data_IF_189624718693
#
_entry.id   IF_189624718693
#
_cell.length_a   1.000
_cell.length_b   1.000
_cell.length_c   1.000
_cell.angle_alpha   90.00
_cell.angle_beta   90.00
_cell.angle_gamma   90.00
#
_symmetry.space_group_name_H-M   'P 1'
#
loop_
_entity.id
_entity.type
_entity.pdbx_description
1 polymer ?
#
# COMPACT_ATOMS: atom_id res chain seq x y z
N UNK A 1 -35.51 14.00 61.05
CA UNK A 1 -34.72 15.41 61.07
C UNK A 1 -33.71 14.97 59.93
N UNK A 2 -34.29 14.98 58.70
CA UNK A 2 -33.53 15.29 57.36
C UNK A 2 -32.51 14.33 57.31
N UNK A 3 -33.15 13.42 56.34
CA UNK A 3 -32.39 12.46 55.24
C UNK A 3 -31.87 12.82 54.49
N UNK A 4 -30.33 13.06 54.47
CA UNK A 4 -29.62 13.32 52.91
C UNK A 4 -29.74 11.61 52.37
N UNK A 5 -30.07 11.50 50.87
CA UNK A 5 -29.53 10.60 50.00
C UNK A 5 -28.47 10.14 49.34
N UNK A 6 -28.05 8.91 49.48
CA UNK A 6 -27.08 9.10 48.53
C UNK A 6 -26.73 8.82 47.30
N UNK A 7 -26.02 9.47 46.64
CA UNK A 7 -26.19 10.19 44.90
C UNK A 7 -25.35 8.38 44.58
N UNK A 8 -25.96 7.78 43.11
CA UNK A 8 -25.49 6.83 42.84
C UNK A 8 -24.51 7.01 41.88
N UNK A 9 -23.30 7.00 42.16
CA UNK A 9 -21.72 6.95 41.23
C UNK A 9 -22.09 5.78 40.54
N UNK A 10 -22.76 5.92 39.01
CA UNK A 10 -22.58 5.07 37.60
C UNK A 10 -20.40 4.79 37.44
N UNK A 11 -20.54 3.34 37.85
CA UNK A 11 -19.01 3.30 36.92
C UNK A 11 -19.00 2.52 35.71
N UNK A 12 -18.04 3.50 34.96
CA UNK A 12 -18.20 3.17 33.40
C UNK A 12 -17.31 1.59 33.17
N UNK A 13 -18.18 0.69 33.13
CA UNK A 13 -17.22 -0.60 33.36
C UNK A 13 -18.29 -1.83 32.50
N UNK A 14 -18.74 -1.26 31.11
CA UNK A 14 -19.61 -2.15 30.14
C UNK A 14 -19.63 -1.40 28.92
N UNK A 15 -19.01 -1.71 28.33
CA UNK A 15 -18.96 -1.35 26.54
C UNK A 15 -17.94 -2.57 26.37
N UNK A 16 -17.61 -3.01 26.38
CA UNK A 16 -16.40 -4.23 25.50
C UNK A 16 -17.61 -5.17 25.28
N UNK A 17 -18.37 -5.82 24.42
CA UNK A 17 -18.07 -7.37 24.22
C UNK A 17 -19.39 -6.48 23.41
N UNK A 18 -19.47 -6.65 21.48
CA UNK A 18 -19.94 -7.20 20.68
C UNK A 18 -19.52 -6.65 19.52
N UNK A 19 -18.78 -7.06 18.50
CA UNK A 19 -18.65 -6.66 17.20
C UNK A 19 -17.41 -7.87 16.84
N UNK A 20 -17.85 -9.06 16.74
CA UNK A 20 -17.18 -9.93 16.03
C UNK A 20 -18.47 -10.30 14.60
N UNK A 21 -18.19 -9.12 14.30
CA UNK A 21 -18.90 -9.36 12.71
C UNK A 21 -17.52 -9.45 11.64
N UNK A 22 -17.88 -10.73 11.14
CA UNK A 22 -16.86 -10.79 9.97
C UNK A 22 -17.13 -9.41 8.73
N UNK A 23 -16.29 -9.16 8.41
CA UNK A 23 -16.08 -8.15 7.03
C UNK A 23 -17.36 -9.06 6.21
N UNK A 24 -18.46 -7.94 5.91
CA UNK A 24 -19.53 -7.99 5.16
C UNK A 24 -19.06 -7.84 3.53
N UNK A 25 -19.48 -8.67 2.73
CA UNK A 25 -19.28 -9.07 1.33
C UNK A 25 -19.35 -7.96 0.52
N UNK A 26 -19.49 -6.39 0.83
CA UNK A 26 -19.40 -5.27 0.25
C UNK A 26 -18.41 -4.25 0.63
N UNK A 27 -17.19 -4.66 1.87
CA UNK A 27 -16.20 -3.65 2.11
C UNK A 27 -15.21 -3.94 1.04
N UNK A 28 -14.84 -2.48 1.02
CA UNK A 28 -13.67 -3.06 0.02
C UNK A 28 -12.48 -3.10 0.57
N UNK A 29 -11.28 -4.14 -0.30
CA UNK A 29 -10.46 -4.14 -0.17
C UNK A 29 -9.31 -3.00 -0.05
N UNK A 30 -8.54 -2.56 0.90
CA UNK A 30 -7.96 -1.89 1.58
C UNK A 30 -6.55 -2.16 0.82
N UNK A 31 -6.31 -1.09 -0.18
CA UNK A 31 -4.54 -0.72 -1.16
C UNK A 31 -3.85 0.56 -0.64
N UNK A 32 -2.72 0.17 0.44
CA UNK A 32 -2.13 1.30 0.49
C UNK A 32 -0.93 1.30 -0.31
N UNK A 33 -0.63 2.81 -0.94
CA UNK A 33 0.47 2.92 -2.28
C UNK A 33 1.24 4.10 -1.79
N UNK A 34 2.63 3.58 -1.63
CA UNK A 34 3.32 4.41 -1.25
C UNK A 34 3.55 5.77 -1.98
N UNK A 35 3.61 7.10 -1.18
CA UNK A 35 3.48 8.18 -2.29
C UNK A 35 5.16 9.12 -1.99
N UNK A 36 5.77 9.09 -3.25
CA UNK A 36 6.68 10.00 -3.38
C UNK A 36 5.94 11.45 -4.57
N UNK A 37 6.66 12.48 -3.77
CA UNK A 37 6.29 13.60 -4.97
C UNK A 37 7.06 14.07 -6.19
N UNK A 38 8.02 13.42 -6.14
CA UNK A 38 9.32 13.21 -7.50
C UNK A 38 8.07 12.28 -8.53
N UNK A 39 7.94 11.14 -8.01
CA UNK A 39 6.87 9.88 -8.71
C UNK A 39 5.56 10.28 -8.90
N UNK A 40 5.08 11.44 -8.72
CA UNK A 40 3.54 11.53 -8.80
C UNK A 40 2.66 10.48 -10.13
N UNK A 41 3.35 10.86 -11.01
CA UNK A 41 2.83 10.14 -12.56
C UNK A 41 2.98 8.34 -12.27
N UNK A 42 3.86 7.96 -11.57
CA UNK A 42 4.26 6.13 -11.17
C UNK A 42 3.03 5.91 -10.46
N UNK A 43 2.54 7.12 -9.41
CA UNK A 43 1.74 6.68 -8.41
C UNK A 43 -0.04 6.41 -9.36
N UNK A 44 0.13 7.40 -10.17
CA UNK A 44 -1.50 7.66 -11.02
C UNK A 44 -1.45 6.44 -11.48
N UNK A 45 -0.98 5.95 -12.37
CA UNK A 45 -0.16 4.84 -13.32
C UNK A 45 -0.68 3.47 -12.44
N UNK A 46 0.08 3.68 -11.30
CA UNK A 46 -0.12 2.14 -10.26
C UNK A 46 -1.54 2.00 -9.88
N UNK A 47 -1.96 2.88 -9.04
CA UNK A 47 -3.24 3.27 -8.94
C UNK A 47 -4.38 2.53 -10.10
N UNK A 48 -4.53 3.37 -11.39
CA UNK A 48 -4.97 3.09 -12.63
C UNK A 48 -4.93 1.93 -12.72
N UNK A 49 -3.69 1.13 -13.01
CA UNK A 49 -3.59 0.12 -12.91
C UNK A 49 -5.01 -1.32 -12.13
N UNK A 50 -4.33 -0.69 -10.66
CA UNK A 50 -5.16 -1.72 -9.72
C UNK A 50 -6.55 -1.75 -10.11
N UNK A 51 -7.28 -0.69 -10.11
CA UNK A 51 -8.76 -0.16 -10.19
C UNK A 51 -9.01 -0.65 -11.25
N UNK A 52 -8.76 -0.88 -12.62
CA UNK A 52 -9.02 -1.20 -13.70
C UNK A 52 -9.13 -2.92 -13.93
N UNK A 53 -8.05 -3.22 -13.34
CA UNK A 53 -7.90 -4.45 -13.51
C UNK A 53 -9.10 -5.60 -12.15
N UNK A 54 -8.95 -4.74 -11.06
CA UNK A 54 -9.58 -5.37 -10.13
C UNK A 54 -11.40 -5.98 -10.37
N UNK A 55 -11.58 -7.19 -10.17
CA UNK A 55 -12.65 -7.63 -10.24
C UNK A 55 -13.86 -7.63 -8.87
N UNK A 56 -13.07 -7.19 -7.68
CA UNK A 56 -13.48 -6.97 -6.37
C UNK A 56 -13.53 -5.30 -6.14
N UNK A 57 -14.11 -4.48 -4.87
CA UNK A 57 -13.88 -3.05 -4.72
C UNK A 57 -12.68 -2.80 -4.17
N UNK A 58 -11.90 -1.96 -4.45
CA UNK A 58 -10.95 -1.62 -3.63
C UNK A 58 -11.30 -0.04 -3.34
N UNK A 59 -10.45 -0.05 -2.22
CA UNK A 59 -10.16 1.32 -1.42
C UNK A 59 -7.96 1.50 -1.14
N UNK A 60 -8.06 2.20 -2.53
CA UNK A 60 -6.90 2.68 -3.00
C UNK A 60 -6.63 3.95 -2.25
N UNK A 61 -5.84 4.04 -0.93
CA UNK A 61 -5.18 5.24 -0.56
C UNK A 61 -3.60 5.43 -0.71
N UNK A 62 -3.36 7.15 -0.92
CA UNK A 62 -2.00 6.89 -1.31
C UNK A 62 -1.47 6.97 0.48
N UNK A 63 -0.52 6.68 0.77
CA UNK A 63 0.55 6.92 1.98
C UNK A 63 1.00 8.58 1.60
N UNK A 64 0.90 9.74 1.93
CA UNK A 64 1.73 11.07 2.10
C UNK A 64 2.32 11.40 2.95
N UNK A 65 3.38 10.97 2.94
CA UNK A 65 4.31 11.63 4.29
C UNK A 65 4.46 12.83 4.81
N UNK A 66 3.45 13.78 4.13
CA UNK A 66 3.55 15.10 4.74
C UNK A 66 1.92 15.35 5.60
N UNK A 67 1.14 14.59 5.16
CA UNK A 67 -0.49 14.29 5.86
C UNK A 67 -0.37 13.53 6.81
N UNK A 68 0.77 12.08 7.20
CA UNK A 68 0.78 12.22 8.40
C UNK A 68 1.09 12.78 9.40
N UNK A 69 2.55 13.96 8.92
CA UNK A 69 3.22 14.52 9.76
C UNK A 69 2.25 15.67 10.19
N UNK A 70 1.09 15.97 9.47
CA UNK A 70 0.42 17.22 9.97
C UNK A 70 -0.98 16.35 10.96
N UNK A 71 -1.05 15.52 10.90
CA UNK A 71 -2.16 14.21 11.90
C UNK A 71 -1.00 13.73 12.77
N UNK A 72 0.07 14.32 12.87
CA UNK A 72 1.26 13.92 14.14
C UNK A 72 1.49 12.16 14.32
N UNK A 73 1.14 11.65 13.30
CA UNK A 73 1.23 10.18 13.14
C UNK A 73 2.47 9.62 12.44
N UNK A 74 3.63 10.63 12.08
CA UNK A 74 4.97 10.62 11.62
C UNK A 74 5.59 11.92 11.85
N UNK A 75 6.98 11.45 12.42
CA UNK A 75 7.98 12.82 13.06
C UNK A 75 9.50 12.64 13.02
N UNK A 76 9.25 11.28 12.54
CA UNK A 76 11.03 10.91 12.05
C UNK A 76 11.23 11.89 10.84
N UNK A 77 13.07 12.32 11.49
CA UNK A 77 13.94 13.19 10.28
C UNK A 77 14.24 12.34 9.25
N UNK A 78 13.80 12.94 7.77
CA UNK A 78 14.85 12.33 6.99
C UNK A 78 16.13 11.97 6.79
N UNK A 79 16.29 10.70 6.37
CA UNK A 79 17.72 9.91 6.78
C UNK A 79 18.34 10.06 5.05
N UNK A 80 20.02 10.44 5.49
CA UNK A 80 20.23 10.65 3.87
C UNK A 80 20.15 9.22 2.93
N UNK A 81 20.03 8.33 3.48
CA UNK A 81 19.67 6.51 2.75
C UNK A 81 18.08 6.34 2.40
N UNK A 82 17.44 7.01 2.56
CA UNK A 82 15.89 7.00 2.67
C UNK A 82 15.55 7.78 1.15
N UNK A 83 15.74 6.77 -0.04
CA UNK A 83 15.33 6.76 -1.46
C UNK A 83 14.05 6.81 -1.89
N UNK A 84 13.09 7.29 -0.73
CA UNK A 84 11.67 7.67 -1.13
C UNK A 84 10.96 8.24 0.42
N UNK A 85 9.74 9.24 -0.12
CA UNK A 85 9.24 9.62 1.15
C UNK A 85 8.25 8.79 1.88
N UNK A 86 8.61 7.49 1.39
CA UNK A 86 7.15 6.42 1.87
C UNK A 86 8.58 5.39 2.81
N UNK A 87 9.81 5.22 2.41
CA UNK A 87 10.29 4.29 2.92
C UNK A 87 10.12 3.82 4.49
N UNK A 88 9.18 4.92 4.95
CA UNK A 88 9.56 4.17 6.49
C UNK A 88 8.10 4.27 6.58
N UNK A 89 6.77 4.98 6.15
CA UNK A 89 5.35 5.33 6.13
C UNK A 89 5.24 4.06 5.90
N UNK A 90 5.23 3.25 4.82
CA UNK A 90 4.73 1.98 4.42
C UNK A 90 4.28 1.03 5.70
N UNK A 91 5.37 1.14 6.72
CA UNK A 91 4.87 0.46 8.10
C UNK A 91 3.80 0.65 8.94
N UNK A 92 3.19 2.10 8.42
CA UNK A 92 2.20 2.04 9.07
C UNK A 92 0.66 1.91 8.28
N UNK A 93 0.53 0.87 7.34
CA UNK A 93 -0.47 0.52 6.76
C UNK A 93 -1.50 -0.74 8.06
N UNK A 94 -0.80 -0.99 9.32
CA UNK A 94 -1.36 -1.77 9.83
C UNK A 94 -2.58 -0.38 10.43
N UNK A 95 -1.47 0.32 10.92
CA UNK A 95 -2.38 1.49 11.78
C UNK A 95 -3.47 2.25 11.22
N UNK A 96 -3.38 2.75 10.23
CA UNK A 96 -4.12 3.40 9.20
C UNK A 96 -4.93 2.35 8.37
N UNK A 97 -4.86 1.21 8.35
CA UNK A 97 -6.20 0.15 8.50
C UNK A 97 -7.14 -0.26 9.89
N UNK A 98 -6.89 0.58 10.86
CA UNK A 98 -7.20 0.52 12.15
C UNK A 98 -6.90 -0.57 13.00
N UNK A 99 -5.91 -1.37 12.49
CA UNK A 99 -5.65 -2.59 13.22
C UNK A 99 -6.42 -3.71 13.01
N UNK A 100 -7.00 -4.00 11.56
CA UNK A 100 -8.29 -4.57 11.42
C UNK A 100 -7.84 -5.05 10.11
N UNK A 101 -8.26 -6.57 10.00
CA UNK A 101 -8.29 -7.57 8.69
C UNK A 101 -7.27 -7.30 7.64
N UNK A 102 -7.06 -7.56 6.90
CA UNK A 102 -6.11 -7.56 5.34
C UNK A 102 -5.67 -6.46 4.82
N UNK A 103 -4.86 -5.86 4.74
CA UNK A 103 -4.46 -4.66 3.91
C UNK A 103 -3.14 -4.94 2.75
N UNK A 104 -3.25 -4.38 1.77
CA UNK A 104 -2.12 -4.67 0.65
C UNK A 104 -1.13 -3.16 0.95
N UNK A 105 -0.07 -3.26 0.93
CA UNK A 105 1.06 -2.26 0.66
C UNK A 105 1.34 -2.41 -0.44
N UNK A 106 2.24 -1.31 -1.42
CA UNK A 106 2.94 -1.48 -2.75
C UNK A 106 3.70 0.33 -2.73
N UNK A 107 4.49 -0.14 -3.10
CA UNK A 107 5.47 1.43 -3.55
C UNK A 107 4.82 1.95 -5.13
N UNK A 108 4.72 3.11 -5.02
CA UNK A 108 3.79 3.74 -6.32
C UNK A 108 4.52 3.09 -8.25
N UNK A 109 5.63 2.77 -7.97
CA UNK A 109 6.65 2.12 -9.03
C UNK A 109 6.02 0.43 -9.24
N UNK A 110 4.78 0.75 -8.88
CA UNK A 110 4.11 -0.84 -9.59
C UNK A 110 3.45 -0.67 -11.09
N UNK A 111 3.50 -1.51 -11.79
CA UNK A 111 1.88 -1.79 -13.02
C UNK A 111 1.41 -2.81 -12.68
N UNK A 112 0.27 -2.90 -11.77
CA UNK A 112 -0.53 -4.55 -11.99
C UNK A 112 -0.71 -4.47 -13.42
N UNK A 113 -0.73 -6.22 -14.01
CA UNK A 113 -1.33 -6.99 -14.87
C UNK A 113 -2.16 -7.20 -15.04
N UNK A 114 -2.65 -8.33 -13.89
CA UNK A 114 -3.58 -9.14 -13.46
C UNK A 114 -4.39 -8.60 -12.02
N UNK A 115 -5.34 -9.42 -12.16
CA UNK A 115 -6.57 -8.83 -11.22
C UNK A 115 -6.02 -9.10 -9.74
N UNK A 116 -6.13 -8.00 -9.29
CA UNK A 116 -5.31 -8.15 -7.27
C UNK A 116 -6.26 -9.23 -6.64
N UNK A 117 -7.75 -9.11 -7.15
CA UNK A 117 -8.15 -10.22 -6.31
C UNK A 117 -7.82 -12.07 -6.14
N UNK A 118 -7.30 -12.32 -7.13
CA UNK A 118 -6.44 -13.64 -7.59
C UNK A 118 -5.04 -13.73 -6.27
N UNK A 119 -4.71 -12.42 -5.96
CA UNK A 119 -3.18 -12.15 -5.06
C UNK A 119 -4.20 -12.00 -3.44
N UNK A 120 -5.42 -11.88 -3.42
CA UNK A 120 -6.14 -11.53 -2.28
C UNK A 120 -7.02 -12.39 -2.07
N UNK A 121 -7.74 -13.41 -3.00
CA UNK A 121 -8.79 -14.13 -2.23
C UNK A 121 -8.14 -15.29 -1.61
N UNK A 122 -7.88 -16.25 -1.44
CA UNK A 122 -6.84 -17.02 -0.37
C UNK A 122 -7.50 -16.40 1.12
N UNK A 123 -6.94 -15.02 1.21
CA UNK A 123 -6.65 -14.72 2.48
C UNK A 123 -8.45 -13.98 2.89
N UNK A 124 -9.51 -13.92 1.69
CA UNK A 124 -10.52 -13.33 2.22
C UNK A 124 -11.76 -14.50 2.64
N UNK A 125 -11.11 -15.42 1.66
CA UNK A 125 -11.61 -16.99 1.78
C UNK A 125 -11.63 -17.45 3.19
N UNK A 126 -9.94 -17.33 4.03
CA UNK A 126 -9.52 -18.00 5.22
C UNK A 126 -10.44 -17.15 6.29
N UNK A 127 -10.89 -16.08 6.18
CA UNK A 127 -11.33 -15.14 7.06
C UNK A 127 -12.46 -15.92 8.52
N UNK A 128 -12.38 -17.44 8.61
CA UNK A 128 -13.60 -17.97 9.48
C UNK A 128 -12.60 -19.39 9.51
N UNK A 129 -11.82 -19.55 9.76
CA UNK A 129 -10.89 -20.75 10.23
C UNK A 129 -9.71 -20.28 11.43
N UNK A 130 -10.11 -20.07 12.71
CA UNK A 130 -9.56 -19.48 14.00
C UNK A 130 -7.69 -19.56 13.67
N UNK A 131 -7.26 -21.09 13.11
CA UNK A 131 -6.03 -21.34 13.46
C UNK A 131 -5.12 -20.87 12.18
N UNK A 132 -5.33 -20.41 11.20
CA UNK A 132 -4.48 -19.90 9.94
C UNK A 132 -4.53 -18.44 9.67
N UNK A 133 -5.45 -17.69 10.66
CA UNK A 133 -5.57 -16.23 10.45
C UNK A 133 -4.15 -15.99 11.24
N UNK A 134 -4.24 -16.30 11.90
CA UNK A 134 -2.63 -15.65 13.24
C UNK A 134 -1.75 -16.52 12.90
N UNK A 135 -1.34 -16.91 11.62
CA UNK A 135 0.03 -17.73 11.56
C UNK A 135 1.01 -16.65 10.52
N UNK A 136 0.60 -15.90 9.81
CA UNK A 136 1.27 -14.71 9.06
C UNK A 136 1.04 -13.61 9.68
N UNK A 137 1.83 -12.66 10.18
CA UNK A 137 1.93 -11.46 10.38
C UNK A 137 1.83 -10.47 9.06
N UNK A 138 2.83 -11.13 8.10
CA UNK A 138 2.63 -10.51 6.77
C UNK A 138 2.74 -11.24 6.12
N UNK A 139 2.52 -11.00 4.47
CA UNK A 139 2.89 -12.32 3.22
C UNK A 139 3.72 -11.01 2.17
N UNK A 140 4.42 -11.38 1.44
CA UNK A 140 5.86 -10.63 1.22
C UNK A 140 6.54 -11.97 -0.10
N UNK A 141 6.49 -11.05 -1.53
CA UNK A 141 7.83 -11.69 -2.27
C UNK A 141 9.21 -11.73 -1.50
N UNK A 142 9.64 -13.22 -1.30
CA UNK A 142 11.08 -13.49 -0.91
C UNK A 142 12.25 -13.48 -1.70
N UNK A 143 12.31 -12.11 -2.31
CA UNK A 143 13.68 -11.70 -3.27
C UNK A 143 15.05 -12.75 -2.88
N UNK A 144 15.47 -12.85 -3.77
CA UNK A 144 17.23 -12.91 -3.73
C UNK A 144 17.77 -11.95 -4.41
N UNK A 145 17.88 -10.49 -3.98
CA UNK A 145 17.77 -9.68 -4.87
C UNK A 145 19.15 -8.78 -4.35
N UNK A 146 20.14 -8.64 -5.31
CA UNK A 146 21.31 -7.81 -4.84
C UNK A 146 21.21 -6.63 -6.13
N UNK A 147 21.65 -5.61 -5.37
CA UNK A 147 21.25 -4.17 -6.57
C UNK A 147 22.78 -4.36 -7.68
N UNK A 148 22.32 -4.74 -8.90
CA UNK A 148 23.36 -4.16 -9.70
C UNK A 148 24.58 -3.32 -9.91
N UNK A 149 23.70 -1.74 -9.15
CA UNK A 149 24.26 -0.55 -9.31
C UNK A 149 24.25 0.04 -7.72
N UNK A 150 25.12 1.07 -7.77
CA UNK A 150 25.72 1.61 -6.53
C UNK A 150 23.89 2.61 -6.02
N UNK A 151 23.36 3.28 -7.16
CA UNK A 151 22.71 4.12 -7.50
C UNK A 151 21.12 3.50 -7.94
N UNK A 152 20.10 4.28 -7.95
CA UNK A 152 19.03 4.05 -8.49
C UNK A 152 18.38 5.42 -8.33
N UNK A 153 17.08 5.46 -9.13
CA UNK A 153 16.21 6.75 -10.05
C UNK A 153 16.99 7.71 -10.07
N UNK A 154 17.01 8.93 -9.74
CA UNK A 154 17.75 9.94 -9.99
C UNK A 154 18.86 10.31 -8.83
N UNK A 155 20.43 9.22 -8.49
CA UNK A 155 20.88 9.28 -8.34
C UNK A 155 20.86 9.13 -6.40
N UNK A 156 19.27 8.09 -5.94
CA UNK A 156 19.59 7.72 -4.33
C UNK A 156 20.16 6.47 -4.75
N UNK A 157 21.33 6.38 -3.25
CA UNK A 157 22.21 5.43 -2.99
C UNK A 157 21.42 3.84 -2.77
N UNK A 158 21.85 3.00 -3.42
CA UNK A 158 21.12 1.37 -2.73
C UNK A 158 22.02 0.68 -1.66
N UNK A 159 21.57 0.58 -0.95
CA UNK A 159 22.53 -0.24 0.13
C UNK A 159 22.14 -1.89 0.04
N UNK A 160 22.72 -2.75 0.16
CA UNK A 160 22.84 -4.04 0.25
C UNK A 160 22.58 -4.15 2.09
N UNK A 161 21.12 -4.74 1.80
CA UNK A 161 21.20 -5.47 3.23
C UNK A 161 20.23 -7.63 2.99
N UNK A 162 19.76 -7.71 4.45
CA UNK A 162 19.30 -9.21 4.40
C UNK A 162 18.05 -8.45 4.06
N UNK A 163 16.57 -9.51 3.41
CA UNK A 163 15.17 -9.39 3.06
C UNK A 163 15.01 -7.69 1.98
N UNK A 164 16.26 -7.26 1.25
CA UNK A 164 16.18 -6.12 0.47
C UNK A 164 14.94 -6.59 -0.53
N UNK A 165 13.85 -5.29 -0.94
CA UNK A 165 12.65 -5.23 -1.55
C UNK A 165 11.72 -6.01 -0.97
N UNK A 166 11.67 -6.70 0.02
CA UNK A 166 10.53 -7.44 0.68
C UNK A 166 9.32 -6.78 1.30
N UNK A 167 9.86 -5.65 1.29
CA UNK A 167 9.07 -4.25 1.86
C UNK A 167 8.69 -3.65 1.00
N UNK A 168 8.55 -3.97 -0.23
CA UNK A 168 7.85 -3.10 -1.49
C UNK A 168 6.41 -2.87 -1.55
N UNK A 169 6.61 -4.67 -1.59
CA UNK A 169 4.92 -5.19 -1.78
C UNK A 169 4.50 -6.23 0.10
N UNK A 170 3.50 -5.79 0.59
CA UNK A 170 3.39 -6.72 1.85
C UNK A 170 1.55 -6.61 1.60
N UNK A 171 1.13 -7.86 1.90
CA UNK A 171 0.10 -8.34 2.67
C UNK A 171 0.54 -8.12 4.08
N UNK A 172 -0.58 -6.95 4.49
CA UNK A 172 -0.64 -7.37 5.95
C UNK A 172 -1.78 -7.49 6.75
N UNK A 173 -1.28 -8.45 7.79
CA UNK A 173 -2.41 -9.35 8.77
C UNK A 173 -2.63 -7.92 9.59
N UNK A 174 -3.48 -6.72 9.84
CA UNK A 174 -3.51 -5.85 10.11
C UNK A 174 -3.79 -5.87 12.21
N UNK A 175 -4.50 -7.03 12.02
CA UNK A 175 -5.21 -7.25 13.72
C UNK A 175 -4.06 -8.36 14.23
N UNK A 176 -2.83 -8.58 13.52
CA UNK A 176 -2.29 -9.70 14.11
C UNK A 176 -1.74 -8.96 15.56
N UNK A 177 -1.30 -9.94 16.32
CA UNK A 177 -0.69 -9.00 17.85
C UNK A 177 0.42 -8.32 17.97
N UNK A 178 1.37 -8.95 17.01
CA UNK A 178 2.88 -8.40 17.01
C UNK A 178 2.61 -7.02 15.65
N UNK A 179 2.13 -7.39 14.85
CA UNK A 179 1.55 -6.10 14.35
C UNK A 179 1.09 -4.86 15.01
N UNK A 180 0.53 -5.25 15.88
CA UNK A 180 -0.13 -3.68 17.07
C UNK A 180 0.37 -3.63 17.54
N UNK A 181 1.41 -4.47 18.15
CA UNK A 181 2.17 -4.20 19.03
C UNK A 181 3.50 -3.12 18.51
N UNK A 182 4.06 -3.58 17.27
CA UNK A 182 5.09 -3.46 17.00
C UNK A 182 5.21 -2.02 15.77
N UNK A 183 3.71 -1.68 15.29
CA UNK A 183 3.87 -1.17 14.13
C UNK A 183 2.95 0.49 14.40
N UNK A 184 3.49 0.88 15.90
CA UNK A 184 2.72 1.90 16.09
C UNK A 184 3.31 3.14 15.34
N UNK A 185 2.65 4.15 15.61
CA UNK A 185 3.19 5.35 15.22
C UNK A 185 4.67 6.05 15.62
N UNK A 186 4.65 5.71 16.99
CA UNK A 186 5.83 5.91 17.70
C UNK A 186 7.11 4.82 17.26
N UNK A 187 6.55 3.72 17.00
CA UNK A 187 7.75 2.87 16.51
C UNK A 187 8.13 3.24 15.20
N UNK A 188 7.34 3.24 13.97
CA UNK A 188 7.59 3.54 12.56
C UNK A 188 8.43 5.05 12.86
N UNK A 189 8.23 5.81 13.63
CA UNK A 189 9.06 7.12 13.78
C UNK A 189 10.64 7.35 14.17
N UNK A 190 10.65 6.45 14.82
CA UNK A 190 11.90 5.93 16.13
C UNK A 190 12.42 4.60 15.53
N UNK A 191 12.35 4.10 15.19
CA UNK A 191 12.66 2.22 15.04
C UNK A 191 13.96 2.53 14.03
N UNK A 192 15.11 1.65 14.05
CA UNK A 192 16.01 1.93 13.01
C UNK A 192 15.33 0.77 11.87
N UNK A 193 15.77 1.61 10.69
CA UNK A 193 15.62 1.43 9.33
C UNK A 193 15.58 -0.19 8.78
N UNK A 194 16.70 -0.89 9.63
CA UNK A 194 17.03 -2.32 9.84
C UNK A 194 15.74 -3.27 10.66
N UNK A 195 15.15 -2.91 11.82
CA UNK A 195 14.17 -3.19 12.59
C UNK A 195 12.91 -3.45 11.67
N UNK A 196 12.79 -2.01 10.69
CA UNK A 196 11.45 -2.06 10.11
C UNK A 196 11.80 -3.47 8.88
N UNK A 197 12.60 -2.72 8.03
CA UNK A 197 12.85 -3.54 6.30
C UNK A 197 13.39 -4.99 6.78
N UNK A 198 13.58 -5.37 7.83
CA UNK A 198 13.95 -6.90 7.80
C UNK A 198 12.96 -7.71 8.34
N UNK A 199 11.58 -6.71 8.92
CA UNK A 199 10.81 -7.59 9.62
C UNK A 199 11.03 -8.16 10.93
N UNK A 200 12.21 -7.32 11.93
CA UNK A 200 12.62 -7.75 12.83
C UNK A 200 11.99 -8.19 14.03
N UNK A 201 10.53 -7.68 14.33
CA UNK A 201 9.18 -7.26 15.18
C UNK A 201 9.06 -9.20 14.76
N UNK A 202 8.85 -9.74 13.95
CA UNK A 202 8.18 -11.31 13.22
C UNK A 202 9.65 -12.21 13.50
N UNK A 203 9.06 -13.46 13.98
CA UNK A 203 9.75 -14.80 13.23
C UNK A 203 9.79 -15.30 12.36
N UNK A 204 10.77 -15.53 12.02
CA UNK A 204 10.67 -16.61 10.36
C UNK A 204 9.53 -16.96 9.64
N UNK A 205 8.92 -18.01 10.73
CA UNK A 205 7.58 -18.65 10.36
C UNK A 205 6.64 -17.39 10.18
N UNK A 206 6.62 -16.41 11.03
CA UNK A 206 5.12 -15.50 10.88
C UNK A 206 5.42 -14.25 9.33
N UNK A 207 6.42 -14.48 8.68
CA UNK A 207 6.97 -14.15 7.51
C UNK A 207 6.28 -15.22 6.16
N UNK A 208 5.00 -15.12 5.70
CA UNK A 208 4.51 -15.79 4.77
C UNK A 208 5.16 -15.36 3.08
N UNK A 209 5.02 -16.33 2.11
CA UNK A 209 5.71 -15.75 0.71
C UNK A 209 4.39 -15.82 -0.28
N UNK A 210 4.85 -14.86 -1.37
CA UNK A 210 3.93 -15.31 -2.11
C UNK A 210 4.45 -15.07 -3.44
N UNK A 211 3.99 -15.59 -4.26
CA UNK A 211 5.06 -15.74 -5.73
C UNK A 211 5.03 -14.29 -6.24
N UNK A 212 6.80 -14.73 -6.87
CA UNK A 212 7.24 -13.61 -7.32
C UNK A 212 6.91 -12.89 -8.33
N UNK A 213 6.27 -13.03 -9.15
CA UNK A 213 5.38 -12.42 -10.27
C UNK A 213 4.32 -11.78 -9.64
N UNK A 214 4.18 -11.41 -8.91
CA UNK A 214 2.91 -9.85 -8.00
C UNK A 214 4.31 -9.11 -7.71
N UNK A 215 5.62 -9.37 -7.28
CA UNK A 215 6.53 -8.45 -7.08
C UNK A 215 7.62 -8.77 -8.38
N UNK A 216 7.41 -9.01 -9.73
CA UNK A 216 8.06 -9.12 -10.36
C UNK A 216 9.36 -7.97 -10.56
N UNK A 217 10.58 -7.43 -10.22
CA UNK A 217 11.48 -7.00 -10.15
C UNK A 217 12.05 -6.88 -11.82
N UNK A 218 11.88 -5.76 -12.32
CA UNK A 218 12.14 -5.22 -13.78
C UNK A 218 13.44 -5.33 -14.04
N UNK A 219 14.31 -5.95 -14.83
CA UNK A 219 15.68 -5.86 -15.32
C UNK A 219 16.35 -6.97 -14.16
N UNK A 220 15.86 -7.49 -13.20
CA UNK A 220 16.03 -8.46 -12.33
C UNK A 220 15.77 -9.97 -12.58
N UNK A 221 14.02 -9.87 -12.52
CA UNK A 221 13.21 -10.92 -12.74
C UNK A 221 13.56 -11.37 -14.20
N UNK A 222 13.07 -12.85 -14.85
CA UNK A 222 13.12 -13.29 -16.01
C UNK A 222 12.11 -13.86 -16.31
N UNK A 223 11.24 -14.19 -17.60
CA UNK A 223 9.90 -14.93 -17.99
C UNK A 223 10.90 -15.81 -18.31
N UNK A 224 11.21 -17.49 -17.62
CA UNK A 224 11.00 -18.72 -17.78
C UNK A 224 10.19 -18.93 -19.35
N UNK A 225 10.94 -18.78 -20.87
CA UNK A 225 10.03 -19.26 -21.80
C UNK A 225 9.44 -21.17 -21.52
N UNK A 226 9.82 -21.64 -21.31
CA UNK A 226 9.45 -23.10 -21.05
C UNK A 226 8.74 -23.17 -19.89
N UNK A 227 7.90 -22.41 -19.38
CA UNK A 227 7.09 -22.15 -17.80
C UNK A 227 7.00 -20.87 -18.02
N UNK A 228 6.15 -19.96 -19.01
CA UNK A 228 5.94 -18.95 -18.93
C UNK A 228 4.26 -18.57 -18.18
N UNK A 229 3.32 -19.67 -18.03
CA UNK A 229 2.37 -19.28 -17.16
C UNK A 229 2.43 -19.32 -15.75
N UNK A 230 3.44 -19.92 -15.23
CA UNK A 230 4.51 -19.75 -13.84
C UNK A 230 5.10 -18.53 -13.79
N UNK A 231 5.91 -17.79 -14.93
CA UNK A 231 6.82 -16.75 -14.20
C UNK A 231 6.23 -15.81 -15.06
N UNK A 232 5.64 -15.49 -16.47
CA UNK A 232 4.84 -14.20 -16.53
C UNK A 232 4.55 -13.27 -15.14
N UNK A 233 4.83 -11.85 -15.46
CA UNK A 233 4.76 -10.95 -14.54
C UNK A 233 3.14 -11.33 -14.40
N UNK A 234 2.47 -10.97 -13.40
CA UNK A 234 1.25 -10.44 -12.61
C UNK A 234 1.23 -8.89 -12.23
N UNK A 235 2.08 -8.33 -11.87
CA UNK A 235 2.48 -6.74 -11.13
C UNK A 235 3.98 -6.64 -11.49
N UNK A 236 4.47 -5.64 -12.17
CA UNK A 236 5.65 -5.17 -12.14
C UNK A 236 5.94 -4.19 -11.46
N UNK A 237 7.44 -4.56 -10.93
CA UNK A 237 8.00 -3.26 -10.26
C UNK A 237 8.69 -3.03 -10.46
N UNK A 238 9.36 -1.78 -10.81
CA UNK A 238 10.32 -0.76 -11.25
C UNK A 238 11.34 -0.28 -10.66
N UNK A 239 11.38 -1.27 -9.84
CA UNK A 239 12.89 -0.95 -8.54
C UNK A 239 14.18 -0.26 -8.12
N UNK A 240 14.25 0.05 -10.10
CA UNK A 240 15.55 1.19 -10.23
C UNK A 240 15.12 2.09 -10.56
N UNK A 241 13.78 2.46 -10.77
CA UNK A 241 13.43 3.60 -11.55
C UNK A 241 12.94 3.21 -12.90
N UNK A 242 11.31 3.75 -12.98
CA UNK A 242 11.09 3.30 -14.70
C UNK A 242 10.77 4.32 -15.53
N UNK A 243 9.44 4.29 -16.66
CA UNK A 243 9.90 5.04 -17.74
C UNK A 243 9.79 6.53 -17.88
N UNK A 244 9.24 6.81 -16.39
CA UNK A 244 8.60 8.45 -15.85
C UNK A 244 10.27 8.93 -15.91
N UNK A 245 11.51 8.57 -15.76
CA UNK A 245 12.93 9.01 -15.92
C UNK A 245 13.57 8.74 -16.96
N UNK A 246 13.94 9.68 -17.28
CA UNK A 246 14.80 9.78 -18.80
C UNK A 246 15.56 8.22 -18.63
N UNK A 247 16.58 8.71 -17.71
CA UNK A 247 17.64 7.68 -17.37
C UNK A 247 17.21 6.42 -17.71
N UNK A 248 15.76 6.10 -17.33
CA UNK A 248 15.04 4.55 -17.83
C UNK A 248 13.99 4.72 -18.55
N UNK A 249 14.04 5.39 -19.62
CA UNK A 249 12.82 5.78 -20.24
C UNK A 249 12.74 4.34 -21.12
N UNK A 250 13.78 3.25 -21.89
CA UNK A 250 13.42 2.30 -22.23
C UNK A 250 13.98 1.12 -21.77
N UNK A 251 13.09 1.18 -20.30
CA UNK A 251 14.12 -0.15 -19.44
C UNK A 251 13.21 -1.12 -19.71
N UNK A 252 12.92 -2.48 -19.61
CA UNK A 252 12.19 -3.37 -19.91
C UNK A 252 10.59 -3.25 -19.50
N UNK A 253 9.80 -3.57 -20.26
CA UNK A 253 8.48 -3.69 -20.30
C UNK A 253 7.88 -1.69 -20.05
N UNK A 254 9.16 -1.08 -20.79
CA UNK A 254 8.65 0.78 -20.42
C UNK A 254 7.03 0.71 -21.20
N UNK A 255 7.16 -0.10 -22.49
CA UNK A 255 5.65 0.12 -23.56
C UNK A 255 4.46 -0.38 -22.78
N UNK A 256 4.36 -1.37 -21.97
CA UNK A 256 3.35 -1.56 -20.95
C UNK A 256 2.95 -0.35 -20.03
N UNK A 257 4.29 0.18 -19.67
CA UNK A 257 3.82 1.67 -18.58
C UNK A 257 3.36 2.42 -19.63
N UNK A 258 3.95 2.67 -20.70
CA UNK A 258 3.46 4.26 -21.46
C UNK A 258 2.03 4.20 -21.94
N UNK A 259 1.43 3.25 -22.11
CA UNK A 259 0.39 2.50 -22.66
C UNK A 259 -0.71 2.80 -21.49
N UNK A 260 -0.54 2.54 -20.39
CA UNK A 260 -1.28 2.57 -19.22
C UNK A 260 -1.02 4.21 -18.75
N UNK A 261 0.03 4.80 -18.59
CA UNK A 261 0.12 6.17 -18.47
C UNK A 261 -0.67 6.85 -19.56
N UNK A 262 -0.68 6.96 -21.13
CA UNK A 262 -1.68 7.69 -22.02
C UNK A 262 -2.80 7.32 -22.02
N UNK A 263 -3.25 6.03 -21.74
CA UNK A 263 -4.09 5.86 -21.17
C UNK A 263 -5.04 6.85 -19.72
N UNK A 264 -3.99 6.68 -19.25
CA UNK A 264 -4.57 7.49 -18.13
C UNK A 264 -4.63 9.05 -18.33
N UNK A 265 -3.78 9.22 -19.34
CA UNK A 265 -3.94 10.99 -19.28
C UNK A 265 -5.33 11.37 -20.56
N UNK A 266 -5.37 10.08 -21.17
CA UNK A 266 -6.74 10.55 -21.81
C UNK A 266 -7.95 10.68 -21.25
N UNK A 267 -8.17 9.69 -20.06
CA UNK A 267 -9.03 9.58 -19.13
C UNK A 267 -9.41 11.29 -18.08
N UNK A 268 -8.29 11.53 -18.10
CA UNK A 268 -8.32 12.80 -17.67
C UNK A 268 -8.62 14.30 -18.22
N UNK A 269 -7.97 14.16 -19.56
CA UNK A 269 -8.14 15.06 -20.18
C UNK A 269 -10.25 15.52 -20.74
N UNK A 270 -10.88 13.96 -21.07
CA UNK A 270 -12.33 14.40 -21.36
C UNK A 270 -12.63 14.37 -20.00
N UNK A 271 -12.69 14.26 -18.24
CA UNK A 271 -13.04 14.78 -17.48
C UNK A 271 -12.96 16.16 -17.56
N UNK A 272 -11.81 16.23 -17.35
CA UNK A 272 -11.30 18.30 -17.85
C UNK A 272 -12.37 18.75 -18.88
N UNK A 273 -12.98 17.99 -20.14
CA UNK A 273 -13.54 19.14 -20.71
C UNK A 273 -15.21 18.61 -20.68
N UNK A 274 -15.60 17.48 -20.07
CA UNK A 274 -17.28 17.12 -19.54
C UNK A 274 -17.10 18.36 -18.30
N UNK A 275 -16.36 18.70 -17.47
CA UNK A 275 -16.21 19.91 -16.63
C UNK A 275 -16.56 21.16 -17.10
N UNK A 276 -15.93 21.41 -17.88
CA UNK A 276 -15.79 22.53 -18.60
C UNK A 276 -17.26 22.85 -19.61
N UNK A 277 -17.69 21.61 -20.23
CA UNK A 277 -18.84 21.58 -20.56
C UNK A 277 -20.05 21.72 -19.88
N UNK A 278 -20.32 21.77 -18.39
CA UNK A 278 -21.38 21.77 -17.53
C UNK A 278 -21.32 23.49 -17.67
N UNK A 279 -22.87 23.81 -18.27
CA UNK A 279 -23.21 25.59 -18.39
C UNK A 279 -23.23 25.95 -16.80
N UNK A 280 -22.22 27.08 -16.45
CA UNK A 280 -22.58 27.55 -15.13
C UNK A 280 -24.57 28.22 -15.41
N UNK A 281 -25.21 27.42 -14.10
CA UNK A 281 -26.33 27.94 -14.44
C UNK A 281 -26.72 29.21 -13.33
N UNK A 282 -27.19 29.93 -14.82
CA UNK A 282 -27.43 31.58 -14.39
C UNK A 282 -28.29 31.68 -13.37
N UNK A 283 -28.16 31.11 -11.92
CA UNK A 283 -29.16 32.19 -11.03
C UNK A 283 -29.67 33.10 -11.21
N UNK A 284 -31.28 33.09 -12.22
CA UNK A 284 -31.68 34.38 -12.19
C UNK A 284 -32.75 34.91 -10.82
N UNK A 285 -31.79 35.98 -9.92
CA UNK A 285 -32.75 35.95 -8.76
C UNK A 285 -33.73 37.17 -9.60
N UNK A 286 -34.76 36.43 -9.25
CA UNK A 286 -36.17 37.64 -9.46
C UNK A 286 -35.92 38.68 -8.37
N UNK A 287 -35.71 39.86 -8.40
CA UNK A 287 -35.96 40.96 -7.31
C UNK A 287 -37.75 41.60 -8.35
N UNK A 288 -38.82 41.02 -7.20
CA UNK A 288 -39.98 41.52 -7.33
C UNK A 288 -39.39 42.76 -6.50
N UNK A 289 -40.55 43.71 -7.05
CA UNK A 289 -40.70 44.80 -6.23
C UNK A 289 -41.84 45.45 -5.33
#
# INVERSE_FOLDING_TARGET
MATVRDDDTMSPASAASSHLAGAGDDEPFRVFVGYDSREDIAYRVCRRSLLRRSSIPLDVIPIVQQDLRYAGLYWRDRGPTESTEFSFTRFLTPHLAGYRGWALFVDCDFLFLADVAELVAPLLAGAGEEDDDHRHAVLCVHHDYTPKEATKMDGAVQTVYPRKNWSSMVLFNCGHPKNVAALTPEAVSTQSGAFLHRFMWLDDGEVGEVPFVWNFLVGHNAVDPDDEAATAPRALHYTSGGPWFERYKDCEFADLWIQERDAYLAEEEEKEEDVKAVPMATAVVSVDA
#
